data_IF_831054845809
#
_entry.id   IF_831054845809
#
_cell.length_a   1.000
_cell.length_b   1.000
_cell.length_c   1.000
_cell.angle_alpha   90.00
_cell.angle_beta   90.00
_cell.angle_gamma   90.00
#
_symmetry.space_group_name_H-M   'P 1'
#
loop_
_entity.id
_entity.type
_entity.pdbx_description
1 polymer ?
#
# COMPACT_ATOMS: atom_id res chain seq x y z
N UNK A 1 4.19 -19.17 40.84
CA UNK A 1 4.69 -19.83 39.37
C UNK A 1 3.64 -19.24 38.51
N UNK A 2 3.12 -17.95 38.12
CA UNK A 2 2.15 -17.32 36.99
C UNK A 2 2.29 -18.05 35.90
N UNK A 3 1.83 -19.33 35.19
CA UNK A 3 1.46 -19.35 33.86
C UNK A 3 0.91 -18.60 33.32
N UNK A 4 1.71 -16.69 32.57
CA UNK A 4 1.33 -15.94 32.13
C UNK A 4 1.29 -16.00 30.49
N UNK A 5 0.51 -15.97 30.16
CA UNK A 5 0.12 -15.36 28.27
C UNK A 5 1.39 -15.41 27.33
N UNK A 6 1.12 -17.06 26.75
CA UNK A 6 1.51 -17.51 25.65
C UNK A 6 0.94 -17.81 24.28
N UNK A 7 -0.75 -17.19 25.41
CA UNK A 7 -2.06 -17.57 23.85
C UNK A 7 -2.38 -16.47 23.27
N UNK A 8 -1.59 -15.45 23.31
CA UNK A 8 -2.52 -13.97 22.74
C UNK A 8 -1.54 -13.40 21.93
N UNK A 9 -0.70 -14.15 21.50
CA UNK A 9 0.67 -13.39 20.41
C UNK A 9 0.58 -13.57 18.92
N UNK A 10 -0.56 -14.14 18.25
CA UNK A 10 -0.52 -14.92 17.14
C UNK A 10 -1.91 -14.36 16.15
N UNK A 11 -2.51 -13.19 16.80
CA UNK A 11 -3.40 -12.78 15.90
C UNK A 11 -3.67 -12.93 14.17
N UNK A 12 -2.24 -12.45 14.14
CA UNK A 12 -1.95 -12.17 12.48
C UNK A 12 -0.78 -13.04 12.09
N UNK A 13 -0.89 -14.15 11.20
CA UNK A 13 0.12 -15.06 10.86
C UNK A 13 0.89 -14.80 9.43
N UNK A 14 2.04 -14.75 9.95
CA UNK A 14 2.75 -14.86 8.69
C UNK A 14 3.26 -16.09 8.20
N UNK A 15 3.34 -16.31 6.85
CA UNK A 15 3.81 -17.65 6.61
C UNK A 15 4.87 -17.24 5.07
N UNK A 16 6.10 -16.95 5.25
CA UNK A 16 7.01 -16.42 4.95
C UNK A 16 8.28 -17.23 4.67
N UNK A 17 8.24 -18.91 4.93
CA UNK A 17 9.37 -19.49 4.88
C UNK A 17 7.98 -20.70 3.89
N UNK A 18 7.43 -21.21 3.94
CA UNK A 18 6.63 -22.63 2.92
C UNK A 18 6.86 -21.99 1.62
N UNK A 19 6.48 -22.70 0.72
CA UNK A 19 7.15 -22.65 -0.72
C UNK A 19 5.88 -22.04 -1.26
N UNK A 20 6.22 -20.91 -2.60
CA UNK A 20 4.80 -20.63 -3.47
C UNK A 20 4.37 -22.02 -3.89
N UNK A 21 2.84 -22.21 -3.80
CA UNK A 21 1.94 -23.57 -3.69
C UNK A 21 1.67 -23.75 -2.95
N UNK A 22 1.65 -24.06 -1.71
CA UNK A 22 1.44 -24.18 -0.38
C UNK A 22 -0.20 -24.14 -0.07
N UNK A 23 -0.26 -22.25 -0.65
CA UNK A 23 -2.09 -22.62 -0.27
C UNK A 23 -2.33 -22.26 -1.38
N UNK A 24 -2.49 -22.87 -2.30
CA UNK A 24 -3.13 -23.24 -3.86
C UNK A 24 -4.25 -23.21 -2.85
N UNK A 25 -5.53 -22.61 -3.44
CA UNK A 25 -7.06 -22.67 -3.53
C UNK A 25 -7.31 -24.19 -4.46
N UNK A 26 -8.24 -25.05 -3.98
CA UNK A 26 -8.94 -25.62 -4.83
C UNK A 26 -9.66 -25.48 -6.22
N UNK A 27 -9.64 -26.45 -7.04
CA UNK A 27 -10.02 -25.60 -8.18
C UNK A 27 -11.02 -25.18 -8.20
N UNK A 28 -12.24 -25.21 -7.14
CA UNK A 28 -13.60 -24.89 -7.20
C UNK A 28 -13.24 -23.20 -6.67
N UNK A 29 -12.24 -23.40 -5.74
CA UNK A 29 -12.69 -21.64 -4.74
C UNK A 29 -11.88 -20.73 -6.10
N UNK A 30 -10.68 -21.20 -6.50
CA UNK A 30 -9.62 -20.26 -7.70
C UNK A 30 -10.56 -20.09 -8.56
N UNK A 31 -11.90 -21.23 -9.15
CA UNK A 31 -12.52 -20.62 -10.70
C UNK A 31 -13.38 -19.15 -9.89
N UNK A 32 -14.10 -19.60 -8.39
CA UNK A 32 -14.81 -18.51 -8.17
C UNK A 32 -14.06 -17.16 -8.00
N UNK A 33 -13.04 -17.47 -7.69
CA UNK A 33 -11.99 -15.95 -7.20
C UNK A 33 -11.91 -15.33 -9.08
N UNK A 34 -11.56 -16.21 -10.13
CA UNK A 34 -11.70 -15.29 -11.02
C UNK A 34 -12.64 -15.21 -11.75
N UNK A 35 -13.79 -15.49 -11.39
CA UNK A 35 -15.07 -14.95 -11.85
C UNK A 35 -15.15 -13.53 -10.64
N UNK A 36 -14.85 -13.50 -9.46
CA UNK A 36 -15.42 -12.55 -9.17
C UNK A 36 -14.26 -11.51 -9.45
N UNK A 37 -13.15 -11.81 -9.87
CA UNK A 37 -12.19 -10.87 -10.78
C UNK A 37 -12.38 -10.33 -11.83
N UNK A 38 -13.27 -11.19 -12.32
CA UNK A 38 -13.96 -10.37 -14.25
C UNK A 38 -15.17 -9.97 -14.17
N UNK A 39 -15.93 -9.97 -12.68
CA UNK A 39 -17.56 -9.25 -12.74
C UNK A 39 -17.39 -7.79 -12.98
N UNK A 40 -18.23 -6.85 -13.80
CA UNK A 40 -17.97 -5.85 -14.04
C UNK A 40 -18.28 -4.52 -12.81
N UNK A 41 -17.40 -3.55 -12.70
CA UNK A 41 -17.62 -2.51 -11.41
C UNK A 41 -18.76 -2.24 -11.24
N UNK A 42 -19.86 -2.31 -11.72
CA UNK A 42 -21.56 -1.64 -12.04
C UNK A 42 -22.23 -1.92 -10.91
N UNK A 43 -23.52 -1.87 -10.75
CA UNK A 43 -24.00 -1.78 -9.42
C UNK A 43 -24.50 -3.77 -9.54
N UNK A 44 -24.48 -3.95 -10.52
CA UNK A 44 -25.24 -6.06 -10.24
C UNK A 44 -23.57 -6.76 -10.38
N UNK A 45 -22.91 -6.27 -10.69
CA UNK A 45 -21.26 -7.29 -10.95
C UNK A 45 -20.84 -6.79 -9.31
N UNK A 46 -20.91 -5.72 -8.32
CA UNK A 46 -20.76 -5.72 -7.05
C UNK A 46 -21.21 -6.50 -6.40
N UNK A 47 -23.03 -6.47 -6.08
CA UNK A 47 -23.85 -7.62 -5.33
C UNK A 47 -23.40 -9.10 -5.98
N UNK A 48 -23.47 -9.61 -7.21
CA UNK A 48 -22.89 -10.49 -7.40
C UNK A 48 -21.25 -10.84 -6.88
N UNK A 49 -20.54 -10.00 -7.33
CA UNK A 49 -19.50 -9.96 -6.08
C UNK A 49 -19.18 -10.79 -4.99
N UNK A 50 -19.99 -9.79 -4.06
CA UNK A 50 -20.19 -10.10 -2.67
C UNK A 50 -20.99 -11.41 -1.93
N UNK A 51 -21.70 -11.82 -3.08
CA UNK A 51 -22.30 -13.23 -3.01
C UNK A 51 -20.88 -14.06 -2.74
N UNK A 52 -20.44 -14.24 -4.72
CA UNK A 52 -19.83 -15.65 -4.85
C UNK A 52 -18.39 -15.16 -4.21
N UNK A 53 -17.89 -14.12 -3.33
CA UNK A 53 -17.10 -14.00 -2.47
C UNK A 53 -17.04 -14.99 -1.20
N UNK A 54 -18.04 -15.15 -0.43
CA UNK A 54 -18.55 -15.60 0.82
C UNK A 54 -18.35 -16.93 0.29
N UNK A 55 -19.00 -17.44 -1.29
CA UNK A 55 -19.06 -18.86 -1.10
C UNK A 55 -17.59 -19.62 -1.56
N UNK A 56 -16.72 -18.78 -2.44
CA UNK A 56 -14.95 -18.93 -2.47
C UNK A 56 -14.53 -19.02 -1.12
N UNK A 57 -14.79 -18.12 0.15
CA UNK A 57 -14.39 -18.12 1.02
C UNK A 57 -14.31 -19.37 1.88
N UNK A 58 -15.54 -19.95 1.69
CA UNK A 58 -15.59 -21.62 2.56
C UNK A 58 -14.20 -22.34 2.11
N UNK A 59 -13.67 -22.36 1.04
CA UNK A 59 -13.03 -23.73 0.27
C UNK A 59 -11.51 -23.02 0.97
N UNK A 60 -11.38 -22.12 2.08
CA UNK A 60 -9.80 -21.27 1.69
C UNK A 60 -9.86 -21.13 3.59
N UNK A 61 -8.56 -22.09 4.22
CA UNK A 61 -8.03 -22.13 5.39
C UNK A 61 -7.68 -20.75 5.80
N UNK A 62 -7.30 -19.77 5.45
CA UNK A 62 -6.22 -18.85 5.52
C UNK A 62 -5.55 -17.53 4.57
N UNK A 63 -4.32 -17.96 4.19
CA UNK A 63 -3.56 -18.07 3.26
C UNK A 63 -3.99 -18.45 1.56
N UNK A 64 -3.83 -17.71 0.75
CA UNK A 64 -3.95 -18.38 -0.70
C UNK A 64 -2.76 -17.77 -1.42
N UNK A 65 -2.61 -18.75 -2.36
CA UNK A 65 -1.20 -18.64 -3.05
C UNK A 65 -1.75 -18.37 -5.12
N UNK A 66 -1.39 -17.36 -5.21
CA UNK A 66 -2.18 -17.09 -6.26
C UNK A 66 -1.64 -16.29 -7.29
N UNK A 67 -2.23 -15.97 -8.48
CA UNK A 67 -1.93 -14.80 -9.51
C UNK A 67 -2.49 -13.54 -9.36
N UNK A 68 -1.73 -12.12 -8.92
CA UNK A 68 -2.65 -10.80 -9.26
C UNK A 68 -1.55 -10.06 -10.07
N UNK A 69 -2.44 -9.06 -10.72
CA UNK A 69 -1.73 -8.19 -11.73
C UNK A 69 -0.76 -8.72 -12.41
N UNK A 70 -0.72 -10.28 -12.65
CA UNK A 70 0.39 -10.90 -13.71
C UNK A 70 0.67 -11.80 -13.10
N UNK A 71 1.34 -11.65 -11.48
CA UNK A 71 2.27 -11.78 -10.79
C UNK A 71 2.06 -12.78 -9.61
N UNK A 72 3.00 -13.84 -9.20
CA UNK A 72 2.67 -14.59 -8.57
C UNK A 72 2.57 -14.14 -6.83
N UNK A 73 1.48 -14.01 -5.75
CA UNK A 73 1.60 -13.54 -4.64
C UNK A 73 0.90 -14.59 -3.93
N UNK A 74 1.38 -14.02 -2.78
CA UNK A 74 0.41 -14.60 -1.19
C UNK A 74 -0.33 -13.92 -0.85
N UNK A 75 -1.80 -14.27 -0.99
CA UNK A 75 -2.48 -13.01 -0.17
C UNK A 75 -3.38 -13.69 1.35
N UNK A 76 -3.51 -12.81 2.24
CA UNK A 76 -4.21 -13.39 3.52
C UNK A 76 -5.71 -12.97 3.58
N UNK A 77 -6.77 -13.95 3.60
CA UNK A 77 -8.03 -13.99 4.02
C UNK A 77 -8.52 -12.54 5.51
N UNK A 78 -7.97 -12.90 6.05
CA UNK A 78 -8.01 -11.78 7.29
C UNK A 78 -6.89 -11.40 7.57
N UNK A 79 -7.11 -10.30 8.93
CA UNK A 79 -6.44 -9.45 9.44
C UNK A 79 -5.58 -8.31 8.38
N UNK A 80 -6.06 -7.90 7.40
CA UNK A 80 -6.00 -7.42 6.31
C UNK A 80 -6.34 -6.78 5.32
N UNK A 81 -7.75 -6.01 5.35
CA UNK A 81 -8.82 -5.64 4.45
C UNK A 81 -8.30 -5.28 3.07
N UNK A 82 -6.82 -4.79 2.53
CA UNK A 82 -6.47 -4.27 1.49
C UNK A 82 -6.42 -5.73 0.49
N UNK A 83 -5.47 -6.72 1.34
CA UNK A 83 -5.47 -7.94 0.89
C UNK A 83 -6.65 -8.84 0.68
N UNK A 84 -7.60 -8.64 1.31
CA UNK A 84 -9.03 -9.35 1.43
C UNK A 84 -9.41 -8.84 0.39
N UNK A 85 -9.74 -7.47 0.03
CA UNK A 85 -10.25 -7.01 -1.20
C UNK A 85 -9.10 -7.26 -2.66
N UNK A 86 -8.06 -6.95 -2.36
CA UNK A 86 -7.04 -7.86 -3.88
C UNK A 86 -7.14 -9.28 -3.74
N UNK A 87 -7.38 -10.08 -3.24
CA UNK A 87 -7.63 -11.40 -3.08
C UNK A 87 -9.09 -11.49 -4.14
N UNK A 88 -10.16 -10.80 -4.35
CA UNK A 88 -11.92 -11.19 -4.86
C UNK A 88 -11.92 -10.15 -5.37
N UNK A 89 -11.49 -8.93 -5.22
CA UNK A 89 -12.20 -7.90 -6.04
C UNK A 89 -11.22 -6.36 -6.36
N UNK A 90 -9.94 -6.82 -7.42
CA UNK A 90 -8.76 -5.90 -7.63
C UNK A 90 -9.22 -5.35 -8.57
N UNK A 91 -10.37 -4.96 -9.33
CA UNK A 91 -11.21 -4.03 -10.25
C UNK A 91 -11.68 -2.83 -9.39
N UNK A 92 -12.12 -3.47 -8.10
CA UNK A 92 -12.60 -2.09 -7.46
C UNK A 92 -11.45 -1.68 -6.29
N UNK A 93 -10.78 -1.92 -6.74
CA UNK A 93 -9.69 -1.19 -5.96
C UNK A 93 -8.79 -0.21 -6.96
N UNK A 94 -9.06 1.13 -6.47
CA UNK A 94 -8.80 2.36 -6.96
C UNK A 94 -8.11 2.62 -8.06
N UNK A 95 -8.94 1.83 -9.53
CA UNK A 95 -8.50 1.37 -10.73
C UNK A 95 -7.87 2.72 -11.65
N UNK A 96 -8.47 3.64 -11.16
CA UNK A 96 -8.71 5.09 -12.23
C UNK A 96 -7.27 5.94 -11.05
N UNK A 97 -7.05 5.83 -9.96
CA UNK A 97 -5.83 5.86 -9.70
C UNK A 97 -4.36 5.39 -10.17
N UNK A 98 -4.58 3.95 -10.27
CA UNK A 98 -3.75 2.75 -10.23
C UNK A 98 -3.08 3.26 -11.98
N UNK A 99 -4.51 3.24 -13.37
CA UNK A 99 -4.22 3.67 -14.16
C UNK A 99 -3.84 5.16 -14.51
N UNK A 100 -4.02 5.94 -14.02
CA UNK A 100 -3.08 7.10 -13.79
C UNK A 100 -1.71 7.57 -13.54
N UNK A 101 -1.42 6.57 -12.43
CA UNK A 101 -0.45 6.47 -12.19
C UNK A 101 0.74 5.57 -13.08
N UNK A 102 -0.43 4.47 -13.79
CA UNK A 102 0.59 3.35 -14.67
C UNK A 102 0.89 4.09 -16.20
N UNK A 103 -0.23 4.86 -16.47
CA UNK A 103 0.14 6.09 -17.80
C UNK A 103 1.62 6.83 -18.03
N UNK A 104 2.30 7.12 -16.40
CA UNK A 104 3.51 7.85 -16.36
C UNK A 104 4.34 6.88 -16.62
N UNK A 105 4.77 5.59 -17.10
CA UNK A 105 5.46 4.93 -17.54
C UNK A 105 6.51 5.08 -18.92
N UNK A 106 7.83 5.24 -18.25
CA UNK A 106 8.81 5.19 -19.28
C UNK A 106 9.97 5.23 -18.80
N UNK A 107 10.78 5.21 -19.83
CA UNK A 107 12.19 5.04 -19.49
C UNK A 107 13.00 5.82 -18.26
N UNK A 108 13.78 5.48 -17.25
CA UNK A 108 13.70 5.91 -15.83
C UNK A 108 12.58 6.52 -15.12
N UNK A 109 11.40 6.03 -15.34
CA UNK A 109 10.22 6.24 -14.64
C UNK A 109 10.64 5.48 -12.59
N UNK A 110 10.32 7.24 -12.32
CA UNK A 110 10.18 6.41 -10.42
C UNK A 110 8.54 6.45 -10.07
N UNK A 111 8.63 5.96 -9.38
CA UNK A 111 6.87 5.98 -8.17
C UNK A 111 7.68 5.37 -7.26
N UNK A 112 6.64 6.46 -6.30
CA UNK A 112 6.60 6.06 -4.82
C UNK A 112 5.59 5.84 -4.07
N UNK A 113 5.38 4.78 -3.67
CA UNK A 113 4.21 4.28 -2.68
C UNK A 113 4.38 4.17 -1.16
N UNK A 114 4.18 5.45 -0.51
CA UNK A 114 4.23 5.82 0.89
C UNK A 114 2.92 5.30 1.23
N UNK A 115 3.01 4.17 2.82
CA UNK A 115 2.00 3.53 2.97
C UNK A 115 1.61 2.04 2.07
N UNK A 116 2.63 2.02 1.42
CA UNK A 116 2.55 0.64 0.25
C UNK A 116 1.36 -0.59 0.87
N UNK A 117 1.52 -1.24 1.99
CA UNK A 117 0.94 -2.22 2.37
C UNK A 117 1.28 -3.31 2.08
N UNK A 118 0.34 -4.26 1.66
CA UNK A 118 0.99 -5.58 0.70
C UNK A 118 1.24 -5.03 -1.44
N UNK A 119 2.18 -3.73 -1.29
CA UNK A 119 2.05 -2.91 -1.88
C UNK A 119 1.18 -3.11 -3.42
N UNK A 120 0.49 -3.22 -3.36
CA UNK A 120 -0.94 -3.56 -4.46
C UNK A 120 -1.03 -2.33 -5.74
N UNK A 121 -0.34 -1.04 -4.95
CA UNK A 121 -0.24 -0.09 -5.78
C UNK A 121 0.74 -0.76 -6.87
N UNK A 122 2.21 -0.77 -5.87
CA UNK A 122 3.48 -1.19 -6.88
C UNK A 122 3.26 -2.34 -7.77
N UNK A 123 2.63 -2.89 -7.44
CA UNK A 123 2.53 -4.34 -8.33
C UNK A 123 1.81 -4.16 -9.44
N UNK A 124 0.97 -3.01 -9.56
CA UNK A 124 -0.10 -2.79 -10.50
C UNK A 124 0.56 -2.28 -11.35
N UNK A 125 1.59 -1.35 -10.88
CA UNK A 125 2.43 -0.65 -11.52
C UNK A 125 3.51 -0.95 -12.30
N UNK A 126 4.14 -1.51 -11.57
CA UNK A 126 5.32 -2.32 -12.08
C UNK A 126 4.40 -3.39 -13.42
N UNK A 127 3.63 -3.85 -12.96
CA UNK A 127 3.13 -4.24 -14.51
C UNK A 127 3.13 -3.49 -16.18
N UNK A 128 3.42 -2.50 -15.78
CA UNK A 128 3.72 -1.53 -17.00
C UNK A 128 5.07 -1.12 -17.20
N UNK A 129 5.40 -0.89 -15.84
CA UNK A 129 7.27 -0.10 -15.55
C UNK A 129 8.22 -1.38 -16.24
N UNK A 130 8.06 -2.34 -15.71
CA UNK A 130 8.56 -3.55 -16.16
C UNK A 130 9.34 -3.41 -17.68
N UNK A 131 8.38 -2.97 -18.52
CA UNK A 131 8.23 -2.94 -20.23
C UNK A 131 9.50 -1.55 -20.88
N UNK A 132 10.19 -1.15 -19.78
CA UNK A 132 10.39 0.14 -19.68
C UNK A 132 11.92 0.38 -18.66
N UNK A 133 12.81 0.64 -19.34
CA UNK A 133 14.40 0.68 -19.18
C UNK A 133 14.82 1.47 -17.37
N UNK A 134 15.18 0.85 -16.67
CA UNK A 134 15.89 1.65 -15.65
C UNK A 134 14.77 2.35 -14.70
N UNK A 135 13.24 1.86 -14.46
CA UNK A 135 12.45 2.07 -13.92
C UNK A 135 12.49 1.90 -12.67
N UNK A 136 11.89 2.68 -11.35
CA UNK A 136 11.96 2.21 -10.00
C UNK A 136 10.94 2.63 -9.40
N UNK A 137 10.79 1.83 -8.37
CA UNK A 137 9.23 1.61 -7.37
C UNK A 137 9.93 1.83 -6.50
N UNK A 138 9.29 2.66 -5.35
CA UNK A 138 10.10 2.40 -3.73
C UNK A 138 8.69 2.19 -3.27
N UNK A 139 8.35 0.92 -2.64
CA UNK A 139 7.44 0.62 -1.23
C UNK A 139 7.90 1.21 -0.35
N UNK A 140 7.37 1.87 0.68
CA UNK A 140 7.22 2.13 1.92
C UNK A 140 6.36 1.41 2.89
N UNK A 141 6.78 1.04 3.63
CA UNK A 141 5.77 0.03 4.89
C UNK A 141 6.52 -0.12 6.09
N UNK A 142 6.38 0.92 6.98
CA UNK A 142 7.20 0.15 8.32
C UNK A 142 6.23 -1.22 8.89
N UNK A 143 5.57 -1.39 8.74
CA UNK A 143 4.69 -2.10 9.45
C UNK A 143 5.29 -3.72 9.95
N UNK A 144 5.82 -4.36 11.10
CA UNK A 144 6.66 -5.38 10.96
C UNK A 144 6.05 -6.59 9.90
N UNK A 145 4.87 -6.75 10.47
CA UNK A 145 4.29 -8.44 10.08
C UNK A 145 4.03 -7.67 8.42
N UNK A 146 3.77 -7.04 8.24
CA UNK A 146 3.16 -6.53 6.43
C UNK A 146 4.48 -6.07 5.59
N UNK A 147 5.11 -6.11 6.32
CA UNK A 147 6.82 -5.73 5.44
C UNK A 147 7.12 -7.41 5.16
N UNK A 148 7.16 -7.95 6.39
CA UNK A 148 7.11 -10.09 6.13
C UNK A 148 6.93 -9.94 4.81
N UNK A 149 5.36 -10.70 4.95
CA UNK A 149 4.04 -10.58 3.69
C UNK A 149 5.22 -9.94 2.50
N UNK A 150 4.99 -8.96 2.09
CA UNK A 150 5.56 -8.01 1.01
C UNK A 150 6.96 -8.41 0.46
N UNK A 151 8.07 -8.67 1.73
CA UNK A 151 9.70 -9.29 1.24
C UNK A 151 9.16 -10.78 0.71
N UNK A 152 8.47 -11.69 1.68
CA UNK A 152 7.80 -13.02 0.51
C UNK A 152 7.39 -12.73 -0.61
N UNK A 153 6.12 -11.99 -1.29
CA UNK A 153 5.81 -11.70 -2.20
C UNK A 153 6.90 -11.05 -3.71
N UNK A 154 8.05 -10.20 -2.70
CA UNK A 154 8.99 -9.58 -3.70
C UNK A 154 9.80 -10.51 -4.61
N UNK A 155 10.23 -11.86 -3.35
CA UNK A 155 11.37 -12.87 -3.56
C UNK A 155 10.36 -13.79 -4.81
N UNK A 156 9.08 -13.63 -4.69
CA UNK A 156 8.30 -14.00 -6.00
C UNK A 156 9.05 -13.73 -7.41
N UNK A 157 9.25 -12.32 -7.14
CA UNK A 157 8.85 -11.46 -8.48
C UNK A 157 10.07 -10.54 -8.41
N UNK A 158 11.92 -11.28 -8.36
CA UNK A 158 12.66 -11.02 -8.51
C UNK A 158 13.07 -9.95 -9.54
N UNK A 159 12.62 -10.21 -10.87
CA UNK A 159 12.53 -9.30 -11.95
C UNK A 159 12.18 -7.91 -11.66
N UNK A 160 10.77 -7.77 -11.05
CA UNK A 160 10.12 -6.60 -10.63
C UNK A 160 10.92 -5.49 -10.53
N UNK A 161 10.71 -4.30 -10.33
CA UNK A 161 11.52 -2.90 -10.16
C UNK A 161 11.18 -2.34 -9.27
N UNK A 162 10.56 -2.95 -8.43
CA UNK A 162 10.34 -2.55 -6.43
C UNK A 162 11.43 -2.85 -6.01
N UNK A 163 11.60 -2.03 -5.20
CA UNK A 163 12.30 -2.07 -3.72
C UNK A 163 11.48 -1.65 -2.86
N UNK A 164 11.36 -2.71 -1.81
CA UNK A 164 11.35 -2.64 -0.43
C UNK A 164 11.84 -1.97 0.45
N UNK A 165 10.79 -0.57 0.99
CA UNK A 165 12.01 0.05 2.62
C UNK A 165 11.14 0.09 3.50
N UNK A 166 11.19 -0.92 4.57
CA UNK A 166 11.13 -0.60 5.88
C UNK A 166 11.21 0.21 6.86
N UNK A 167 10.47 1.05 6.72
CA UNK A 167 10.84 2.54 7.13
C UNK A 167 9.51 3.13 7.28
N UNK A 168 8.72 3.96 8.80
CA UNK A 168 8.09 4.82 8.77
C UNK A 168 8.81 6.08 7.94
N UNK A 169 7.31 7.07 7.62
CA UNK A 169 8.06 8.80 7.19
C UNK A 169 7.47 9.50 8.29
N UNK A 170 8.13 10.54 8.16
CA UNK A 170 7.88 11.33 9.57
C UNK A 170 8.45 12.92 9.83
N UNK A 171 8.35 13.76 10.08
CA UNK A 171 8.90 14.73 10.51
C UNK A 171 10.73 14.99 11.09
N UNK A 172 10.97 13.86 11.49
CA UNK A 172 12.01 13.84 11.85
C UNK A 172 12.73 12.24 11.47
N UNK A 173 14.00 12.02 11.47
CA UNK A 173 14.51 10.96 11.28
C UNK A 173 14.72 10.47 12.91
N UNK A 174 14.50 8.79 13.40
CA UNK A 174 14.68 8.57 14.36
C UNK A 174 13.39 7.18 14.98
N UNK A 175 13.76 7.13 15.89
CA UNK A 175 12.68 5.69 16.50
C UNK A 175 11.35 6.24 16.72
N UNK A 176 9.94 5.59 15.99
CA UNK A 176 8.72 6.60 16.34
C UNK A 176 7.41 5.26 16.76
N UNK A 177 6.83 5.88 17.86
CA UNK A 177 5.83 4.79 17.60
C UNK A 177 4.63 4.42 17.24
N UNK A 178 4.39 3.43 16.29
CA UNK A 178 3.21 2.50 15.07
C UNK A 178 2.18 1.86 16.49
N UNK A 179 0.83 2.36 16.23
CA UNK A 179 -0.15 1.59 16.62
C UNK A 179 -0.55 1.20 15.41
N UNK A 180 -1.55 -0.46 16.20
CA UNK A 180 -1.90 -1.28 14.80
C UNK A 180 -3.28 -2.09 15.75
N UNK A 181 -4.17 -1.41 15.34
CA UNK A 181 -5.50 -2.20 15.64
C UNK A 181 -5.87 -3.76 15.46
N UNK A 182 -6.34 -4.46 16.63
CA UNK A 182 -6.81 -5.35 16.45
C UNK A 182 -7.19 -6.57 15.59
N UNK A 183 -7.90 -5.66 14.08
CA UNK A 183 -8.65 -6.26 13.32
C UNK A 183 -8.14 -5.86 11.89
N UNK A 184 -6.94 -5.09 11.49
CA UNK A 184 -7.21 -4.54 10.51
C UNK A 184 -5.62 -4.20 10.70
N UNK A 185 -4.44 -4.98 10.20
CA UNK A 185 -2.95 -4.17 9.95
C UNK A 185 -3.00 -3.16 9.23
N UNK A 186 -3.42 -2.79 8.03
CA UNK A 186 -3.64 -2.06 7.16
C UNK A 186 -4.12 -0.86 7.44
N UNK A 187 -4.86 -0.48 8.52
CA UNK A 187 -4.98 0.70 9.41
C UNK A 187 -3.73 1.22 10.28
N UNK A 188 -2.89 0.82 10.55
CA UNK A 188 -1.65 0.96 11.14
C UNK A 188 -1.06 2.67 10.98
N UNK A 189 -0.50 3.08 12.00
CA UNK A 189 -0.35 4.47 11.72
C UNK A 189 0.64 4.84 13.05
N UNK A 190 1.10 6.19 13.05
CA UNK A 190 2.15 6.80 13.67
C UNK A 190 1.00 7.00 14.77
N UNK A 191 1.73 6.89 15.67
CA UNK A 191 0.88 7.45 17.52
C UNK A 191 1.39 9.14 17.26
N UNK A 192 0.57 10.03 18.04
CA UNK A 192 0.64 11.65 18.15
C UNK A 192 1.33 11.48 19.47
N UNK A 193 2.26 12.48 19.72
CA UNK A 193 2.70 12.86 21.28
C UNK A 193 1.67 12.88 22.18
N UNK A 194 2.17 12.30 23.72
CA UNK A 194 0.99 11.77 24.74
C UNK A 194 -0.44 11.32 24.08
N UNK A 195 -0.92 10.75 23.14
CA UNK A 195 -1.79 9.79 22.62
C UNK A 195 -1.85 8.08 23.16
N UNK A 196 -2.95 7.93 23.63
CA UNK A 196 -2.84 7.20 24.48
C UNK A 196 -3.40 5.62 23.48
N UNK A 197 -2.35 4.65 23.04
CA UNK A 197 -2.91 3.60 22.39
C UNK A 197 -4.14 3.03 22.19
N UNK A 198 -4.63 2.73 21.08
CA UNK A 198 -5.91 1.25 21.91
C UNK A 198 -5.56 0.04 21.21
N UNK A 199 -4.39 -0.04 20.67
CA UNK A 199 -4.25 -1.76 20.31
C UNK A 199 -2.62 -1.88 20.49
N UNK A 200 -2.41 -2.86 19.76
CA UNK A 200 -0.95 -2.76 19.47
C UNK A 200 0.30 -2.03 19.37
N UNK A 201 1.32 -1.80 20.24
CA UNK A 201 2.07 -0.60 19.72
C UNK A 201 3.53 -1.11 19.06
N UNK A 202 4.20 -0.58 18.23
CA UNK A 202 5.55 -1.15 17.64
C UNK A 202 6.44 0.04 17.70
N UNK A 203 7.45 -0.34 17.96
CA UNK A 203 8.77 0.92 17.88
C UNK A 203 9.06 0.95 16.16
N UNK A 204 9.32 1.77 15.38
CA UNK A 204 9.76 1.50 14.09
C UNK A 204 11.28 2.51 14.01
N UNK A 205 12.04 2.30 12.93
CA UNK A 205 12.74 3.61 12.02
C UNK A 205 11.69 4.12 11.32
N UNK A 206 11.96 5.51 11.54
CA UNK A 206 11.47 6.46 10.92
C UNK A 206 12.69 7.64 10.21
N UNK A 207 12.03 7.92 8.70
CA UNK A 207 12.74 8.62 7.97
C UNK A 207 12.07 9.96 7.54
N UNK A 208 12.98 11.43 7.16
CA UNK A 208 12.00 12.24 6.44
C UNK A 208 12.10 11.75 5.07
N UNK A 209 10.77 12.09 4.10
CA UNK A 209 10.92 11.56 3.28
C UNK A 209 12.05 12.08 2.11
N UNK A 210 12.51 13.33 2.09
CA UNK A 210 13.87 13.73 1.77
C UNK A 210 14.88 13.28 2.08
N UNK A 211 15.47 12.89 3.64
CA UNK A 211 16.18 12.17 4.03
C UNK A 211 16.33 10.63 2.95
N UNK A 212 15.45 10.08 3.34
CA UNK A 212 15.07 8.99 2.46
C UNK A 212 15.50 8.74 0.88
N UNK A 213 14.64 9.97 -0.27
CA UNK A 213 15.35 9.93 -1.56
C UNK A 213 16.43 10.11 -1.58
N UNK A 214 17.02 11.05 -0.39
CA UNK A 214 18.67 11.32 -0.73
C UNK A 214 19.34 10.27 -0.85
N UNK A 215 18.98 9.38 0.29
CA UNK A 215 19.84 7.89 0.40
C UNK A 215 19.81 7.10 -0.91
N UNK A 216 18.35 7.19 -0.95
CA UNK A 216 18.21 6.32 -2.38
C UNK A 216 18.59 6.62 -3.80
N UNK A 217 19.46 7.78 -3.80
CA UNK A 217 19.53 8.41 -4.89
C UNK A 217 18.72 8.93 -5.75
N UNK A 218 17.48 8.68 -5.31
CA UNK A 218 16.41 9.64 -6.44
C UNK A 218 16.41 11.18 -6.22
N UNK A 219 16.54 11.14 -8.16
CA UNK A 219 16.21 13.04 -8.09
C UNK A 219 15.38 13.06 -9.10
N UNK A 220 14.57 11.97 -9.51
CA UNK A 220 12.91 12.80 -10.01
C UNK A 220 11.71 11.72 -9.34
N UNK A 221 10.50 12.42 -9.34
CA UNK A 221 9.82 11.43 -8.94
C UNK A 221 8.69 11.91 -10.21
N UNK A 222 7.98 10.71 -10.71
CA UNK A 222 7.10 10.70 -11.50
C UNK A 222 5.83 10.77 -11.29
N UNK A 223 5.53 9.59 -10.38
CA UNK A 223 4.24 9.86 -9.60
C UNK A 223 4.34 8.95 -7.80
N UNK A 224 3.56 9.79 -7.22
CA UNK A 224 3.50 9.65 -5.72
C UNK A 224 2.47 8.61 -5.43
N UNK A 225 2.15 7.36 -4.53
CA UNK A 225 0.69 7.32 -3.78
C UNK A 225 1.72 7.58 -2.10
N UNK A 226 0.22 8.38 -1.55
CA UNK A 226 0.43 8.47 -0.35
C UNK A 226 -1.04 8.07 0.46
N UNK A 227 -1.06 7.12 1.60
CA UNK A 227 -1.74 6.30 2.22
C UNK A 227 -0.99 5.91 3.55
N UNK A 228 -1.19 7.06 4.83
CA UNK A 228 -0.52 6.99 5.98
C UNK A 228 -1.54 7.15 7.18
N UNK A 229 -2.99 6.83 7.05
CA UNK A 229 -3.98 7.15 8.08
C UNK A 229 -4.52 8.47 8.59
N UNK A 230 -3.61 9.31 7.91
CA UNK A 230 -3.80 10.67 8.78
C UNK A 230 -2.57 11.30 8.78
N UNK A 231 -1.66 10.81 8.71
CA UNK A 231 -0.50 11.25 8.87
C UNK A 231 0.25 12.19 7.88
N UNK A 232 -0.67 11.84 6.54
CA UNK A 232 -0.34 12.93 5.19
C UNK A 232 0.98 13.39 5.01
N UNK A 233 0.14 14.92 5.54
CA UNK A 233 0.24 16.18 5.78
C UNK A 233 1.92 16.07 6.84
N UNK A 234 2.27 15.42 7.55
CA UNK A 234 3.51 15.72 8.55
C UNK A 234 4.56 15.17 7.62
N UNK A 235 4.14 14.13 6.73
CA UNK A 235 5.05 14.06 5.63
C UNK A 235 5.10 14.97 4.26
N UNK A 236 4.24 15.06 3.85
CA UNK A 236 3.86 15.82 2.42
C UNK A 236 4.13 17.59 2.34
N UNK A 237 3.98 18.10 3.70
CA UNK A 237 3.68 19.51 4.22
C UNK A 237 5.62 19.72 3.84
N UNK A 238 6.54 19.14 5.01
CA UNK A 238 7.88 19.55 4.59
C UNK A 238 8.60 18.88 3.23
N UNK A 239 8.33 18.08 2.47
CA UNK A 239 8.58 17.76 1.43
C UNK A 239 8.09 19.00 0.07
N UNK A 240 6.98 19.17 -0.08
CA UNK A 240 6.60 20.62 -0.76
C UNK A 240 7.14 21.73 -0.45
N UNK A 241 7.48 22.09 0.84
CA UNK A 241 8.66 23.12 0.91
C UNK A 241 9.77 22.98 0.57
N UNK A 242 10.30 21.88 1.11
CA UNK A 242 11.81 21.80 0.88
C UNK A 242 12.64 20.98 -0.51
N UNK A 243 11.41 20.44 -0.87
CA UNK A 243 12.12 19.49 -1.75
C UNK A 243 12.61 20.39 -3.12
N UNK A 244 13.80 20.00 -3.87
CA UNK A 244 14.07 20.91 -5.30
C UNK A 244 13.26 20.48 -5.68
N UNK A 245 12.74 21.26 -7.18
CA UNK A 245 11.73 20.98 -7.96
C UNK A 245 11.47 19.84 -9.02
N UNK A 246 12.71 19.29 -9.14
CA UNK A 246 13.43 17.79 -9.94
C UNK A 246 12.35 16.82 -9.07
N UNK A 247 12.55 16.80 -7.62
CA UNK A 247 12.01 16.15 -6.47
C UNK A 247 10.25 15.97 -6.90
N UNK A 248 9.74 17.11 -7.10
CA UNK A 248 8.04 16.79 -7.03
C UNK A 248 7.54 16.50 -8.10
N UNK A 249 6.87 15.40 -7.96
CA UNK A 249 5.69 14.39 -8.72
C UNK A 249 5.11 15.17 -9.65
N UNK A 250 5.13 14.62 -10.76
CA UNK A 250 4.05 15.01 -11.82
C UNK A 250 2.79 14.41 -11.40
N UNK A 251 2.42 13.79 -10.73
CA UNK A 251 1.71 12.96 -10.12
C UNK A 251 1.83 12.74 -8.95
N UNK A 252 0.44 13.27 -7.85
CA UNK A 252 0.41 12.60 -6.47
C UNK A 252 -1.19 12.22 -6.37
N UNK A 253 -1.35 10.82 -5.68
CA UNK A 253 -2.50 10.46 -5.04
C UNK A 253 -2.59 9.99 -3.77
N UNK A 254 -3.46 11.01 -2.68
CA UNK A 254 -3.48 11.25 -1.90
C UNK A 254 -4.56 10.42 -1.11
N UNK A 255 -4.61 9.99 0.18
CA UNK A 255 -6.18 9.25 0.31
C UNK A 255 -6.72 10.65 1.14
N UNK A 256 -7.83 10.95 1.10
CA UNK A 256 -8.79 12.16 1.43
C UNK A 256 -9.00 12.17 2.53
N UNK A 257 -8.11 12.33 3.61
CA UNK A 257 -7.69 12.38 5.11
C UNK A 257 -8.19 13.81 5.63
N UNK A 258 -8.85 14.78 4.50
CA UNK A 258 -8.76 15.99 5.08
C UNK A 258 -9.12 16.30 6.47
N UNK A 259 -10.28 15.55 7.06
CA UNK A 259 -10.89 16.58 8.30
C UNK A 259 -9.70 15.75 9.52
N UNK A 260 -8.68 15.36 8.91
CA UNK A 260 -7.64 14.95 9.81
C UNK A 260 -6.33 15.68 10.00
N UNK A 261 -6.29 16.70 8.98
CA UNK A 261 -5.12 17.36 8.02
C UNK A 261 -5.08 18.91 9.57
N UNK A 262 -4.49 19.22 10.11
CA UNK A 262 -4.09 20.18 10.90
C UNK A 262 -3.92 21.33 9.68
N UNK A 263 -3.31 21.42 8.70
CA UNK A 263 -3.08 22.39 7.64
C UNK A 263 -3.64 21.68 6.35
N UNK A 264 -4.14 23.32 5.74
CA UNK A 264 -4.42 22.73 4.19
C UNK A 264 -3.67 22.42 3.19
N UNK A 265 -3.39 21.19 3.44
CA UNK A 265 -2.15 20.45 2.59
C UNK A 265 -2.67 20.53 0.99
N UNK A 266 -3.68 20.90 0.75
CA UNK A 266 -3.67 20.80 -0.57
C UNK A 266 -4.21 22.62 -1.22
N UNK A 267 -4.29 23.31 -0.51
CA UNK A 267 -3.61 24.37 -1.01
C UNK A 267 -2.25 24.64 -1.05
N UNK A 268 -1.24 23.75 0.06
CA UNK A 268 0.07 24.41 0.08
C UNK A 268 0.27 23.74 -1.32
N UNK A 269 -0.30 22.65 -1.61
CA UNK A 269 0.15 21.84 -3.21
C UNK A 269 -0.05 22.80 -4.44
N UNK A 270 -0.90 23.72 -4.12
CA UNK A 270 -1.55 24.27 -5.50
C UNK A 270 -0.72 25.74 -5.63
N UNK A 271 -0.41 26.06 -4.43
CA UNK A 271 1.03 27.20 -4.58
C UNK A 271 2.27 26.45 -5.18
N UNK A 272 2.54 24.94 -5.40
CA UNK A 272 3.43 24.22 -6.42
C UNK A 272 3.24 23.89 -7.39
N UNK A 273 2.04 24.55 -7.86
CA UNK A 273 1.31 24.36 -9.55
C UNK A 273 0.78 22.99 -9.42
N UNK A 274 0.29 22.57 -8.18
CA UNK A 274 -1.23 21.45 -8.36
C UNK A 274 -1.78 21.85 -8.41
N UNK A 275 -2.86 20.83 -9.40
CA UNK A 275 -4.31 21.36 -9.29
C UNK A 275 -5.04 19.85 -9.20
N UNK A 276 -6.09 19.67 -8.39
CA UNK A 276 -6.82 18.81 -8.28
C UNK A 276 -7.25 18.64 -9.83
N UNK A 277 -7.08 17.09 -10.02
CA UNK A 277 -8.13 17.22 -11.28
C UNK A 277 -9.07 16.25 -11.18
N UNK A 278 -9.05 15.23 -9.78
CA UNK A 278 -10.12 14.20 -9.88
C UNK A 278 -9.98 13.79 -8.09
N UNK A 279 -11.07 13.86 -7.62
CA UNK A 279 -11.56 13.22 -6.59
C UNK A 279 -12.57 12.15 -6.73
N UNK A 280 -11.70 11.27 -6.28
CA UNK A 280 -12.84 9.58 -6.22
C UNK A 280 -13.48 9.38 -4.68
N UNK A 281 -13.86 8.59 -4.32
CA UNK A 281 -14.74 8.38 -3.65
C UNK A 281 -13.45 8.56 -2.48
N UNK A 282 -12.08 8.05 -2.24
CA UNK A 282 -11.51 7.88 -1.26
C UNK A 282 -10.11 8.61 -1.75
N UNK A 283 -9.87 9.05 -2.71
CA UNK A 283 -8.71 9.44 -2.82
C UNK A 283 -8.83 10.96 -3.35
N UNK A 284 -7.63 12.16 -3.09
CA UNK A 284 -7.60 12.97 -4.48
C UNK A 284 -6.12 12.93 -5.14
N UNK A 285 -6.29 12.87 -6.53
CA UNK A 285 -5.14 13.06 -7.80
C UNK A 285 -4.98 14.61 -8.04
N UNK A 286 -3.68 14.74 -7.43
CA UNK A 286 -3.17 16.33 -7.92
C UNK A 286 -2.30 16.09 -9.52
N UNK A 287 -2.32 16.92 -10.37
CA UNK A 287 -1.44 16.81 -11.35
C UNK A 287 -0.43 18.43 -11.35
N UNK A 288 0.86 17.95 -11.35
CA UNK A 288 1.52 19.52 -11.65
C UNK A 288 1.69 19.85 -13.04
N UNK A 289 1.43 21.03 -13.33
CA UNK A 289 1.73 22.27 -14.76
C UNK A 289 2.59 22.19 -14.97
#
# INVERSE_FOLDING_TARGET
MPIGNQMSRNRHTVDDNSPFGTYRPGIFALSLIKVTRSLPTNWLGRRLMFILRRIAAVGISGKVDTELFGFPMRLHKRGNVSEKRALYAPQFFDLKERQALASLAKDNAVFIDIGANMALYSFSIAAVFKNFNNTRILAIEPHPIVSRRLAYNLSLNPDLPIEPIFVGLGIHDGVMRMVTPDNNLGESRLLRDGEIASGEVNEIQARTLLGLLTEKNINRIDGMKIDIEGHEEAVLIPFLEQAPENLLPRLIVIENNYNKWERDLLALAETKGYVSQTITRMNVILEKF
#
